data_IF_386755900062
#
_entry.id   IF_386755900062
#
_cell.length_a   1.000
_cell.length_b   1.000
_cell.length_c   1.000
_cell.angle_alpha   90.00
_cell.angle_beta   90.00
_cell.angle_gamma   90.00
#
_symmetry.space_group_name_H-M   'P 1'
#
loop_
_entity.id
_entity.type
_entity.pdbx_description
1 polymer ?
#
# COMPACT_ATOMS: atom_id res chain seq x y z
N UNK A 1 0.66 -4.96 -5.72
CA UNK A 1 -0.04 -4.96 -4.13
C UNK A 1 0.93 -3.56 -3.82
N UNK A 2 0.25 -2.94 -2.76
CA UNK A 2 0.56 -1.40 -1.89
C UNK A 2 0.78 -1.99 -0.63
N UNK A 3 1.75 -1.09 -0.46
CA UNK A 3 2.41 -1.29 1.17
C UNK A 3 1.67 -0.26 1.86
N UNK A 4 0.84 -0.24 2.45
CA UNK A 4 0.39 0.86 3.49
C UNK A 4 0.52 0.77 4.65
N UNK A 5 1.33 2.11 4.94
CA UNK A 5 1.90 2.87 6.26
C UNK A 5 3.50 2.80 6.38
N UNK A 6 3.79 3.78 7.14
CA UNK A 6 5.67 4.32 7.09
C UNK A 6 6.29 2.87 7.23
N UNK A 7 7.45 2.67 5.96
CA UNK A 7 8.78 1.83 6.08
C UNK A 7 9.05 1.77 7.72
N UNK A 8 8.77 2.88 8.62
CA UNK A 8 9.55 2.42 10.04
C UNK A 8 8.84 1.30 10.85
N UNK A 9 6.97 1.20 10.58
CA UNK A 9 6.49 0.44 11.29
C UNK A 9 6.77 -1.30 10.76
N UNK A 10 7.74 -1.29 9.58
CA UNK A 10 7.73 -2.58 9.36
C UNK A 10 8.26 -3.16 10.10
N UNK A 11 7.83 -4.47 10.70
CA UNK A 11 8.47 -5.19 11.71
C UNK A 11 8.66 -6.88 10.52
N UNK A 12 9.91 -6.94 10.37
CA UNK A 12 9.83 -8.63 10.51
C UNK A 12 9.82 -9.64 11.20
N UNK A 13 9.31 -10.52 11.67
CA UNK A 13 9.17 -11.64 12.24
C UNK A 13 9.59 -13.05 11.91
N UNK A 14 10.18 -13.85 12.40
CA UNK A 14 10.30 -15.63 12.41
C UNK A 14 9.35 -15.93 13.43
N UNK A 15 8.86 -16.78 12.73
CA UNK A 15 7.21 -18.09 13.76
C UNK A 15 6.70 -17.05 14.60
N UNK A 16 6.91 -16.01 14.73
CA UNK A 16 5.30 -15.25 15.10
C UNK A 16 5.99 -14.55 16.14
N UNK A 17 7.13 -14.13 16.89
CA UNK A 17 7.49 -13.88 18.61
C UNK A 17 8.95 -13.63 17.84
N UNK A 18 9.59 -14.42 17.72
CA UNK A 18 11.14 -13.25 17.01
C UNK A 18 11.19 -11.86 16.15
N UNK A 19 11.13 -11.01 16.84
CA UNK A 19 11.56 -9.67 15.51
C UNK A 19 12.78 -9.65 15.37
N UNK A 20 13.22 -9.49 14.16
CA UNK A 20 14.44 -9.59 13.39
C UNK A 20 14.83 -8.03 13.46
N UNK A 21 16.08 -7.71 13.71
CA UNK A 21 17.25 -6.89 13.57
C UNK A 21 17.66 -6.48 12.19
N UNK A 22 17.75 -5.51 11.85
CA UNK A 22 18.10 -4.82 11.04
C UNK A 22 20.53 -5.10 10.34
N UNK A 23 20.21 -5.19 11.49
CA UNK A 23 21.35 -5.68 11.60
C UNK A 23 21.95 -7.41 11.80
N UNK A 24 20.70 -8.02 11.41
CA UNK A 24 20.75 -9.00 11.80
C UNK A 24 21.41 -10.10 10.33
N UNK A 25 22.08 -10.70 9.63
CA UNK A 25 22.67 -11.41 8.19
C UNK A 25 21.32 -12.39 8.52
N UNK A 26 20.98 -12.56 7.12
CA UNK A 26 20.45 -13.69 6.66
C UNK A 26 20.93 -15.24 6.13
N UNK A 27 22.46 -15.29 6.53
CA UNK A 27 23.08 -16.31 6.70
C UNK A 27 22.88 -17.25 7.91
N UNK A 28 22.61 -16.50 9.06
CA UNK A 28 22.53 -16.89 10.53
C UNK A 28 21.28 -17.63 10.42
N UNK A 29 20.06 -17.50 9.16
CA UNK A 29 18.64 -18.02 9.63
C UNK A 29 18.16 -19.11 8.05
N UNK A 30 18.97 -19.32 7.89
CA UNK A 30 18.49 -20.07 6.46
C UNK A 30 17.40 -21.11 6.68
N UNK A 31 17.69 -22.22 7.38
CA UNK A 31 16.37 -23.11 7.80
C UNK A 31 15.05 -22.53 8.27
N UNK A 32 15.30 -21.34 9.41
CA UNK A 32 14.35 -20.33 9.66
C UNK A 32 13.48 -20.01 8.33
N UNK A 33 14.04 -19.33 8.00
CA UNK A 33 13.71 -18.60 6.25
C UNK A 33 12.53 -19.26 5.08
N UNK A 34 13.34 -20.61 5.69
CA UNK A 34 12.44 -21.63 4.33
C UNK A 34 11.28 -21.46 4.86
N UNK A 35 10.59 -21.81 6.57
CA UNK A 35 9.89 -21.35 6.78
C UNK A 35 8.86 -20.66 6.47
N UNK A 36 9.19 -19.34 6.16
CA UNK A 36 8.44 -17.94 5.84
C UNK A 36 8.77 -16.94 6.61
N UNK A 37 9.12 -15.50 6.12
CA UNK A 37 8.95 -14.04 6.87
C UNK A 37 7.81 -13.93 7.23
N UNK A 38 7.39 -13.23 8.57
CA UNK A 38 6.00 -13.02 8.86
C UNK A 38 6.39 -11.55 8.71
N UNK A 39 5.73 -10.75 8.14
CA UNK A 39 5.67 -9.05 8.16
C UNK A 39 4.52 -8.69 8.65
N UNK A 40 4.59 -7.63 9.65
CA UNK A 40 3.83 -7.16 10.56
C UNK A 40 4.41 -5.49 10.22
N UNK A 41 2.75 -4.98 10.71
CA UNK A 41 3.14 -3.07 10.39
C UNK A 41 2.94 -2.52 9.33
N UNK A 42 2.34 -3.25 7.73
CA UNK A 42 2.28 -2.66 6.93
C UNK A 42 1.32 -3.66 5.94
N UNK A 43 -0.17 -3.19 5.93
CA UNK A 43 -0.94 -3.32 5.34
C UNK A 43 -0.80 -3.79 3.98
N UNK A 44 -0.68 -4.91 3.34
CA UNK A 44 -0.57 -5.68 1.93
C UNK A 44 -2.12 -5.98 1.21
N UNK A 45 -2.66 -5.73 2.06
CA UNK A 45 -3.72 -6.02 1.19
C UNK A 45 -4.46 -5.61 0.05
N UNK A 46 -5.00 -6.55 -0.91
CA UNK A 46 -5.79 -5.52 -1.97
C UNK A 46 -6.39 -4.63 -2.01
N UNK A 47 -6.02 -3.69 -3.33
CA UNK A 47 -6.89 -2.10 -3.13
C UNK A 47 -8.17 -2.33 -2.57
N UNK A 48 -8.30 -1.22 -1.54
CA UNK A 48 -9.42 -1.05 -1.09
C UNK A 48 -10.12 0.34 -1.81
N UNK A 49 -11.37 0.49 -1.91
CA UNK A 49 -12.04 1.59 -2.56
C UNK A 49 -12.41 2.39 -1.17
N UNK A 50 -12.05 4.10 -1.22
CA UNK A 50 -12.12 4.33 0.25
C UNK A 50 -12.91 6.14 -0.26
N UNK A 51 -13.59 6.63 0.62
CA UNK A 51 -14.22 7.62 0.45
C UNK A 51 -13.08 8.77 0.83
N UNK A 52 -12.79 9.54 -0.30
CA UNK A 52 -11.76 10.87 -0.18
C UNK A 52 -12.82 12.22 0.27
N UNK A 53 -11.95 12.68 1.16
CA UNK A 53 -13.20 14.03 1.34
C UNK A 53 -11.83 15.05 0.82
N UNK A 54 -12.62 16.27 0.40
CA UNK A 54 -11.66 17.06 -0.22
C UNK A 54 -11.89 18.62 0.44
N UNK A 55 -11.12 19.11 0.96
CA UNK A 55 -11.72 20.64 1.89
C UNK A 55 -10.75 21.52 0.87
N UNK A 56 -11.62 22.65 1.04
CA UNK A 56 -11.03 23.70 0.46
C UNK A 56 -10.14 24.80 1.51
N UNK A 57 -8.76 24.83 1.51
CA UNK A 57 -8.09 25.61 2.08
C UNK A 57 -7.81 26.86 2.29
N UNK A 58 -8.77 27.72 1.55
CA UNK A 58 -8.95 28.82 2.33
C UNK A 58 -10.00 29.73 2.44
N UNK A 59 -10.98 28.52 1.89
CA UNK A 59 -12.61 29.20 1.86
C UNK A 59 -12.89 29.91 3.60
N UNK A 60 -12.99 30.80 3.73
CA UNK A 60 -14.27 31.37 5.16
C UNK A 60 -15.21 30.64 5.30
N UNK A 61 -16.39 29.81 4.19
CA UNK A 61 -17.18 28.75 4.02
C UNK A 61 -16.63 27.66 4.10
N UNK A 62 -16.96 26.46 5.07
CA UNK A 62 -16.73 25.34 4.80
C UNK A 62 -17.08 24.35 3.48
N UNK A 63 -16.57 24.19 2.93
CA UNK A 63 -16.39 23.42 1.56
C UNK A 63 -16.03 22.84 1.53
N UNK A 64 -16.74 21.07 1.02
CA UNK A 64 -16.01 20.12 1.17
C UNK A 64 -16.55 18.92 -0.10
N UNK A 65 -16.10 17.99 -0.71
CA UNK A 65 -16.24 17.60 -1.69
C UNK A 65 -15.77 15.46 -1.92
N UNK A 66 -16.54 15.16 -1.18
CA UNK A 66 -16.13 13.96 -1.09
C UNK A 66 -16.46 12.81 -2.75
N UNK A 67 -15.30 11.90 -2.40
CA UNK A 67 -14.69 11.49 -3.81
C UNK A 67 -14.71 9.81 -3.38
N UNK A 68 -15.06 9.01 -4.45
CA UNK A 68 -14.63 7.65 -4.05
C UNK A 68 -13.64 7.13 -4.46
N UNK A 69 -12.73 6.65 -4.73
CA UNK A 69 -11.48 6.18 -5.10
C UNK A 69 -10.70 5.11 -4.98
N UNK A 70 -10.15 4.67 -5.49
CA UNK A 70 -9.09 3.72 -4.58
C UNK A 70 -7.98 3.80 -3.58
N UNK A 71 -7.43 3.32 -2.88
CA UNK A 71 -6.42 4.20 -1.26
C UNK A 71 -5.14 3.78 -2.03
N UNK A 72 -5.37 3.18 -3.28
CA UNK A 72 -3.69 2.63 -4.07
C UNK A 72 -3.56 3.50 -5.27
N UNK A 73 -4.61 4.68 -5.22
CA UNK A 73 -4.78 5.80 -6.59
C UNK A 73 -3.65 6.28 -6.48
N UNK A 74 -2.71 7.45 -7.58
CA UNK A 74 -1.86 8.43 -7.44
C UNK A 74 -2.82 9.77 -7.35
N UNK A 75 -1.87 10.79 -6.94
CA UNK A 75 -2.40 12.56 -6.79
C UNK A 75 -3.16 12.73 -7.74
N UNK A 76 -2.34 12.28 -9.11
CA UNK A 76 -2.76 12.34 -10.18
C UNK A 76 -4.06 11.95 -10.53
N UNK A 77 -4.79 10.98 -10.32
CA UNK A 77 -6.15 10.29 -10.25
C UNK A 77 -6.94 10.91 -9.71
N UNK A 78 -6.58 11.45 -8.56
CA UNK A 78 -7.72 12.00 -7.36
C UNK A 78 -7.57 13.28 -8.12
N UNK A 79 -6.53 14.10 -8.90
CA UNK A 79 -6.82 15.40 -9.30
C UNK A 79 -8.15 14.89 -10.54
N UNK A 80 -7.76 14.00 -11.24
CA UNK A 80 -8.46 13.80 -12.76
C UNK A 80 -10.35 13.44 -11.90
N UNK A 81 -10.16 12.74 -11.11
CA UNK A 81 -11.56 12.22 -10.32
C UNK A 81 -12.47 13.46 -10.12
N UNK A 82 -11.62 14.57 -9.32
CA UNK A 82 -11.69 16.22 -8.80
C UNK A 82 -12.57 16.70 -10.01
N UNK A 83 -11.54 17.14 -11.43
CA UNK A 83 -12.09 17.65 -12.62
C UNK A 83 -12.92 16.74 -12.52
N UNK A 84 -13.56 15.74 -12.97
CA UNK A 84 -14.71 14.95 -13.88
C UNK A 84 -15.73 15.78 -12.72
N UNK A 85 -15.30 15.18 -11.03
CA UNK A 85 -16.76 15.97 -10.47
C UNK A 85 -17.13 17.17 -10.50
N UNK A 86 -16.71 18.07 -10.84
CA UNK A 86 -16.74 19.09 -10.74
C UNK A 86 -17.03 20.36 -12.20
N UNK A 87 -16.82 19.34 -13.02
CA UNK A 87 -16.82 19.60 -14.60
C UNK A 87 -15.71 20.84 -15.27
N UNK A 88 -14.51 20.69 -14.67
CA UNK A 88 -13.36 21.25 -14.91
C UNK A 88 -12.69 20.98 -16.18
N UNK A 89 -12.08 22.35 -16.95
CA UNK A 89 -11.79 21.98 -18.02
C UNK A 89 -10.08 21.46 -18.12
N UNK A 90 -9.64 22.52 -17.20
CA UNK A 90 -7.97 21.58 -16.75
C UNK A 90 -7.72 21.45 -15.49
N UNK A 91 -6.84 20.18 -15.44
CA UNK A 91 -6.04 19.63 -14.10
C UNK A 91 -5.31 20.21 -13.56
N UNK A 92 -5.21 21.55 -14.15
CA UNK A 92 -3.84 22.92 -13.26
C UNK A 92 -4.69 23.37 -12.16
N UNK A 93 -6.57 23.58 -12.47
CA UNK A 93 -7.30 24.13 -11.58
C UNK A 93 -7.73 23.37 -10.61
N UNK A 94 -7.20 22.28 -10.78
CA UNK A 94 -7.45 21.22 -9.40
C UNK A 94 -6.15 20.63 -8.55
N UNK A 95 -6.02 21.71 -7.28
CA UNK A 95 -4.05 21.71 -6.62
C UNK A 95 -4.58 21.17 -5.44
N UNK A 96 -4.07 19.76 -5.28
CA UNK A 96 -3.80 19.25 -4.15
C UNK A 96 -2.54 19.59 -3.18
N UNK A 97 -2.69 20.26 -2.17
CA UNK A 97 -1.63 20.94 -0.97
C UNK A 97 -1.91 20.10 0.51
N UNK A 98 -0.66 20.21 0.99
CA UNK A 98 -0.59 20.10 2.26
C UNK A 98 -0.37 21.35 2.68
N UNK A 99 -0.55 21.53 4.21
CA UNK A 99 -0.36 22.63 4.94
C UNK A 99 1.22 22.68 5.74
N UNK A 100 2.12 23.68 5.61
CA UNK A 100 3.16 23.78 5.79
C UNK A 100 3.63 25.04 6.23
N UNK A 101 3.78 25.03 7.77
CA UNK A 101 3.22 26.19 8.67
C UNK A 101 2.79 27.38 8.42
N UNK A 102 2.88 28.52 8.16
CA UNK A 102 1.90 29.17 7.75
C UNK A 102 1.39 29.39 5.89
N UNK A 103 2.34 28.03 5.19
CA UNK A 103 1.78 28.29 4.13
C UNK A 103 1.04 26.83 3.15
N UNK A 104 0.97 26.64 1.96
CA UNK A 104 0.87 25.56 1.54
C UNK A 104 1.59 24.89 0.34
N UNK A 105 1.97 23.48 0.61
CA UNK A 105 3.02 23.47 -0.57
C UNK A 105 2.09 22.11 -1.38
N UNK A 106 2.63 21.78 -2.58
CA UNK A 106 1.59 20.99 -3.38
C UNK A 106 1.93 19.98 -3.35
N UNK A 107 1.18 18.41 -3.35
CA UNK A 107 1.55 17.31 -3.42
C UNK A 107 2.06 17.01 -4.80
N UNK A 108 2.79 16.28 -5.05
CA UNK A 108 3.23 15.53 -6.59
C UNK A 108 2.23 14.68 -6.76
N UNK A 109 2.25 14.11 -8.21
CA UNK A 109 1.11 13.61 -9.29
C UNK A 109 1.38 12.25 -9.09
N UNK A 110 3.12 11.60 -8.60
CA UNK A 110 3.01 10.41 -9.32
C UNK A 110 2.95 9.79 -7.34
N UNK A 111 2.94 10.70 -6.18
CA UNK A 111 2.67 10.37 -4.74
C UNK A 111 0.98 9.87 -4.52
N UNK A 112 1.29 8.36 -4.05
CA UNK A 112 0.12 7.49 -3.65
C UNK A 112 -0.62 8.21 -2.61
N UNK A 113 -1.84 7.91 -2.73
CA UNK A 113 -3.37 8.44 -1.67
C UNK A 113 -2.59 8.10 -0.09
N UNK A 114 -2.48 6.54 -0.21
CA UNK A 114 -1.35 5.67 1.11
C UNK A 114 -2.54 5.88 1.94
N UNK A 115 -3.74 5.64 1.74
CA UNK A 115 -4.80 5.64 2.85
C UNK A 115 -5.14 6.69 3.30
N UNK A 116 -4.67 7.71 3.36
CA UNK A 116 -4.97 9.51 3.65
C UNK A 116 -6.83 9.52 2.91
N UNK A 117 -7.56 9.74 3.76
CA UNK A 117 -8.69 9.73 3.98
C UNK A 117 -9.52 11.45 3.55
N UNK A 118 -8.37 12.48 3.76
CA UNK A 118 -8.39 14.09 3.67
C UNK A 118 -6.94 14.86 3.10
N UNK A 119 -7.94 15.51 2.30
CA UNK A 119 -6.60 16.18 1.34
C UNK A 119 -7.62 17.85 1.10
N UNK A 120 -6.32 19.01 1.23
CA UNK A 120 -6.75 20.21 1.33
C UNK A 120 -6.67 20.78 -0.15
N UNK A 121 -7.60 21.18 -0.68
CA UNK A 121 -8.00 21.89 -2.22
C UNK A 121 -7.22 23.39 -2.38
N UNK A 122 -6.86 23.70 -2.85
CA UNK A 122 -6.57 24.72 -3.50
C UNK A 122 -6.94 25.42 -5.17
N UNK A 123 -7.75 26.11 -5.25
CA UNK A 123 -8.55 26.29 -6.64
C UNK A 123 -9.93 26.96 -7.02
N UNK A 124 -10.30 26.37 -7.71
CA UNK A 124 -12.48 26.25 -8.15
C UNK A 124 -12.99 26.57 -6.72
N UNK A 125 -13.64 27.32 -5.90
CA UNK A 125 -15.03 27.09 -4.87
C UNK A 125 -15.54 25.21 -5.14
N UNK A 126 -15.57 24.57 -4.21
CA UNK A 126 -15.76 23.57 -3.91
C UNK A 126 -18.02 23.56 -3.56
N UNK A 127 -18.22 22.44 -3.68
CA UNK A 127 -19.66 23.45 -3.37
C UNK A 127 -19.82 23.29 -2.08
N UNK A 128 -20.83 23.91 -1.29
CA UNK A 128 -20.79 24.29 -0.04
C UNK A 128 -20.91 22.71 0.56
N UNK A 129 -20.27 22.46 1.75
CA UNK A 129 -20.96 21.27 2.41
C UNK A 129 -22.21 20.76 2.64
N UNK A 130 -23.26 20.63 2.10
CA UNK A 130 -24.34 19.96 2.76
C UNK A 130 -24.30 19.27 3.81
N UNK A 131 -24.21 19.85 5.04
CA UNK A 131 -24.11 19.33 5.92
C UNK A 131 -25.39 17.66 6.24
N UNK A 132 -24.73 17.28 4.97
CA UNK A 132 -25.19 15.83 5.02
C UNK A 132 -25.63 15.31 7.03
N UNK A 133 -26.41 15.33 7.60
CA UNK A 133 -26.51 14.73 8.88
C UNK A 133 -26.03 13.24 9.18
N UNK A 134 -24.50 13.34 9.63
CA UNK A 134 -24.32 11.91 9.63
C UNK A 134 -24.80 10.83 9.57
N UNK A 135 -25.06 10.09 8.57
CA UNK A 135 -25.89 8.60 9.33
C UNK A 135 -25.25 8.04 9.60
N UNK A 136 -25.44 7.87 11.02
CA UNK A 136 -24.88 7.19 12.22
C UNK A 136 -24.71 5.64 11.29
N UNK A 137 -23.61 4.97 11.22
CA UNK A 137 -23.11 4.09 10.45
C UNK A 137 -24.11 2.99 11.07
N UNK A 138 -25.41 2.73 10.74
CA UNK A 138 -26.09 1.35 10.39
C UNK A 138 -25.03 -0.20 10.94
N UNK A 139 -24.22 -0.30 11.70
CA UNK A 139 -23.70 -1.63 11.44
C UNK A 139 -24.74 -2.95 10.76
N UNK A 140 -25.50 -2.93 10.11
CA UNK A 140 -24.93 -4.54 9.06
C UNK A 140 -24.42 -5.48 9.18
N UNK A 141 -24.90 -6.00 10.34
CA UNK A 141 -23.61 -7.03 10.37
C UNK A 141 -24.72 -8.20 9.72
N UNK A 142 -24.38 -8.43 7.68
CA UNK A 142 -24.41 -9.20 7.46
C UNK A 142 -23.39 -10.32 7.89
N UNK A 143 -24.14 -11.74 8.86
CA UNK A 143 -23.54 -12.60 8.75
C UNK A 143 -23.61 -13.62 7.58
N UNK A 144 -22.80 -13.36 6.75
CA UNK A 144 -22.41 -14.24 5.52
C UNK A 144 -21.76 -15.73 6.08
N UNK A 145 -22.78 -16.81 6.13
CA UNK A 145 -22.64 -17.83 6.77
C UNK A 145 -21.84 -18.75 5.20
N UNK A 146 -20.74 -19.25 6.19
CA UNK A 146 -19.41 -20.13 5.46
C UNK A 146 -20.05 -21.31 5.03
N UNK A 147 -19.98 -21.66 3.53
CA UNK A 147 -19.77 -23.25 2.94
C UNK A 147 -18.26 -23.74 3.47
N UNK A 148 -18.35 -24.73 3.55
CA UNK A 148 -17.36 -25.52 3.93
C UNK A 148 -16.60 -25.64 2.21
N UNK A 149 -14.99 -25.96 2.34
CA UNK A 149 -14.45 -26.42 1.64
C UNK A 149 -14.49 -28.12 1.70
N UNK A 150 -14.04 -28.68 0.21
CA UNK A 150 -14.31 -30.06 0.16
C UNK A 150 -13.25 -30.45 -0.54
N UNK A 151 -12.22 -30.95 0.13
CA UNK A 151 -10.86 -31.87 -0.59
C UNK A 151 -11.36 -32.65 -1.78
N UNK A 152 -9.91 -32.35 -2.38
CA UNK A 152 -9.34 -33.07 -3.82
C UNK A 152 -8.66 -32.28 -4.51
N UNK A 153 -7.18 -32.56 -4.62
CA UNK A 153 -6.13 -33.56 -4.63
C UNK A 153 -5.01 -33.03 -5.70
N UNK A 154 -3.54 -33.73 -5.37
CA UNK A 154 -2.38 -33.41 -6.11
C UNK A 154 -2.27 -33.58 -7.54
N UNK A 155 -1.61 -32.83 -8.28
CA UNK A 155 -0.99 -33.21 -9.75
C UNK A 155 0.00 -32.02 -9.63
N UNK A 156 1.38 -33.29 -10.43
CA UNK A 156 2.21 -32.78 -10.29
C UNK A 156 2.25 -32.09 -12.02
N UNK A 157 3.48 -31.11 -11.90
CA UNK A 157 4.38 -30.98 -13.09
C UNK A 157 4.54 -31.06 -14.12
N UNK A 158 5.72 -30.29 -15.11
CA UNK A 158 6.21 -28.78 -15.17
C UNK A 158 6.05 -28.85 -16.79
N UNK A 159 6.49 -27.74 -17.09
CA UNK A 159 7.33 -26.97 -18.53
C UNK A 159 7.52 -25.69 -18.62
N UNK A 160 8.85 -24.86 -18.99
CA UNK A 160 9.79 -25.06 -19.58
C UNK A 160 10.75 -23.94 -19.34
N UNK A 161 12.36 -23.88 -19.01
CA UNK A 161 13.18 -22.80 -18.56
C UNK A 161 13.63 -22.86 -20.15
N UNK A 162 14.21 -21.67 -20.12
CA UNK A 162 14.58 -21.06 -21.54
C UNK A 162 16.15 -20.46 -21.28
N UNK A 163 17.50 -21.40 -21.68
CA UNK A 163 18.96 -21.06 -21.05
C UNK A 163 19.54 -19.74 -21.71
N UNK A 164 20.09 -18.97 -21.26
CA UNK A 164 20.72 -18.05 -21.67
C UNK A 164 22.37 -18.12 -20.88
N UNK A 165 23.22 -17.56 -21.78
CA UNK A 165 24.78 -18.35 -21.36
C UNK A 165 25.44 -18.14 -20.13
N UNK A 166 26.36 -18.66 -19.46
CA UNK A 166 26.69 -18.81 -18.15
C UNK A 166 27.50 -17.43 -17.83
N UNK A 167 27.13 -16.70 -16.66
CA UNK A 167 27.84 -15.39 -15.95
C UNK A 167 28.46 -16.18 -15.13
N UNK A 168 29.89 -15.25 -14.83
CA UNK A 168 30.60 -15.27 -13.85
C UNK A 168 29.78 -16.13 -12.26
N UNK A 169 30.56 -17.08 -11.68
CA UNK A 169 29.70 -18.30 -10.62
C UNK A 169 29.13 -16.80 -9.75
N UNK A 170 27.65 -17.11 -9.54
CA UNK A 170 26.86 -16.12 -8.98
C UNK A 170 27.10 -16.17 -8.00
N UNK A 171 26.74 -14.90 -6.94
CA UNK A 171 26.82 -15.00 -5.61
C UNK A 171 25.69 -15.64 -5.28
N UNK A 172 25.79 -16.64 -4.32
CA UNK A 172 24.37 -17.35 -3.63
C UNK A 172 23.28 -16.29 -3.70
N UNK A 173 21.90 -16.48 -4.45
CA UNK A 173 20.89 -15.64 -4.06
C UNK A 173 19.90 -16.75 -2.95
N UNK A 174 19.46 -15.94 -2.25
CA UNK A 174 18.28 -16.64 -1.26
C UNK A 174 16.83 -15.99 -1.73
N UNK A 175 16.08 -17.19 -2.08
CA UNK A 175 14.48 -16.22 -2.45
C UNK A 175 13.97 -16.33 -1.35
N UNK A 176 13.30 -15.62 -0.36
CA UNK A 176 12.27 -15.33 0.85
C UNK A 176 10.82 -15.27 0.48
N UNK A 177 10.47 -15.84 0.66
CA UNK A 177 8.68 -15.98 1.33
C UNK A 177 8.35 -15.02 2.36
N UNK A 178 7.59 -13.73 1.87
CA UNK A 178 7.56 -13.06 2.88
C UNK A 178 6.09 -12.70 3.27
N UNK A 179 4.96 -13.79 4.04
CA UNK A 179 3.87 -13.65 4.37
C UNK A 179 3.26 -12.99 5.14
N UNK A 180 2.46 -11.71 4.82
CA UNK A 180 1.67 -10.55 5.55
C UNK A 180 0.63 -11.41 6.83
N UNK A 181 1.12 -10.86 8.08
CA UNK A 181 0.58 -11.50 9.13
C UNK A 181 -0.87 -11.74 9.32
N UNK A 182 -1.28 -9.93 9.01
CA UNK A 182 -3.37 -10.11 8.90
C UNK A 182 -3.70 -10.67 7.61
N UNK A 183 -2.61 -10.65 6.45
CA UNK A 183 -3.81 -10.77 5.48
C UNK A 183 -4.04 -11.73 4.85
N UNK A 184 -2.43 -13.05 5.26
CA UNK A 184 -2.05 -14.11 4.62
C UNK A 184 -1.55 -13.94 3.15
N UNK A 185 -1.11 -12.95 2.23
CA UNK A 185 -0.95 -12.61 1.34
C UNK A 185 0.75 -12.53 1.41
N UNK A 186 1.57 -13.50 0.51
CA UNK A 186 2.88 -14.19 0.76
C UNK A 186 3.16 -13.01 -0.70
N UNK A 187 4.54 -12.68 -0.79
CA UNK A 187 5.55 -12.39 -1.37
C UNK A 187 6.50 -12.86 -1.77
N UNK A 188 7.19 -13.05 -2.97
CA UNK A 188 8.67 -13.57 -2.76
C UNK A 188 9.50 -12.50 -3.30
N UNK A 189 10.71 -12.58 -2.57
CA UNK A 189 11.81 -11.47 -2.66
C UNK A 189 13.39 -12.22 -3.14
N UNK A 190 14.26 -12.20 -4.28
CA UNK A 190 15.38 -12.76 -4.36
C UNK A 190 16.16 -11.71 -3.55
N UNK A 191 17.32 -11.91 -2.83
CA UNK A 191 18.60 -10.79 -1.88
C UNK A 191 19.54 -12.12 -1.98
N UNK A 192 20.79 -11.17 -2.32
CA UNK A 192 22.03 -12.14 -1.93
C UNK A 192 21.90 -12.31 -0.08
N UNK A 193 22.71 -13.96 -0.45
CA UNK A 193 23.22 -14.80 0.84
C UNK A 193 23.41 -13.58 2.19
N UNK A 194 24.48 -12.85 1.70
CA UNK A 194 25.19 -12.08 2.20
C UNK A 194 24.62 -10.39 2.75
N UNK A 195 23.16 -10.23 2.73
CA UNK A 195 22.69 -9.54 2.74
C UNK A 195 22.06 -9.35 4.21
N UNK A 196 21.68 -8.57 4.92
CA UNK A 196 21.19 -7.99 5.93
C UNK A 196 19.32 -8.27 6.04
N UNK A 197 19.09 -8.14 6.91
CA UNK A 197 17.66 -8.22 7.25
C UNK A 197 16.96 -6.76 6.63
N UNK A 198 18.09 -5.72 6.97
CA UNK A 198 17.56 -4.10 6.53
C UNK A 198 17.67 -4.27 5.28
N UNK A 199 18.10 -4.74 4.67
CA UNK A 199 18.14 -5.12 2.44
C UNK A 199 17.38 -5.56 2.47
N UNK A 200 16.99 -6.42 3.20
CA UNK A 200 15.11 -7.29 2.60
C UNK A 200 14.10 -6.41 2.62
N UNK A 201 14.22 -5.62 3.88
CA UNK A 201 13.09 -4.80 4.45
C UNK A 201 13.24 -3.48 3.01
N UNK A 202 14.39 -2.85 2.62
CA UNK A 202 15.07 -2.32 1.73
C UNK A 202 14.18 -3.14 0.29
N UNK A 203 14.54 -3.94 -0.20
CA UNK A 203 14.08 -4.42 -1.72
C UNK A 203 13.01 -4.97 -1.04
N UNK A 204 12.20 -5.04 -0.53
CA UNK A 204 10.44 -5.51 0.32
C UNK A 204 9.96 -3.92 -0.48
N UNK A 205 10.48 -2.48 0.02
CA UNK A 205 9.60 -1.61 -0.03
C UNK A 205 9.85 -0.76 -1.23
N UNK A 206 11.12 -1.48 -1.82
CA UNK A 206 11.74 -0.85 -3.84
C UNK A 206 10.35 -1.65 -4.11
N UNK A 207 10.21 -3.12 -3.94
CA UNK A 207 8.62 -3.93 -4.60
C UNK A 207 7.93 -3.20 -4.52
N UNK A 208 7.45 -2.22 -3.44
CA UNK A 208 6.39 -1.83 -2.92
C UNK A 208 5.74 -1.01 -3.85
N UNK A 209 6.74 0.42 -4.03
CA UNK A 209 7.03 1.35 -4.82
C UNK A 209 6.83 2.29 -3.71
N UNK A 210 7.40 2.59 -2.59
CA UNK A 210 7.73 3.12 -1.55
C UNK A 210 9.24 3.94 -1.51
#
# INVERSE_FOLDING_TARGET
KVGRGPASKIILSLSGENVLDDDWMLSNFEDEVEQGVLLRGLDISAGKQVDVTIVHAISDTPQSLVIQIMDTSTILDLRRAIKSKLEERAISNCKLVKQLGNGFSSLKDDEKINGRTEFLFLGRDLPATAEEKKPEPEVKRSAVRRPEPKPSKPVEEPKKQVEEPPPPPPAKDVTLTITHAMAGCSLQITVPEDSTFGDVRRALMAHLGE
#
